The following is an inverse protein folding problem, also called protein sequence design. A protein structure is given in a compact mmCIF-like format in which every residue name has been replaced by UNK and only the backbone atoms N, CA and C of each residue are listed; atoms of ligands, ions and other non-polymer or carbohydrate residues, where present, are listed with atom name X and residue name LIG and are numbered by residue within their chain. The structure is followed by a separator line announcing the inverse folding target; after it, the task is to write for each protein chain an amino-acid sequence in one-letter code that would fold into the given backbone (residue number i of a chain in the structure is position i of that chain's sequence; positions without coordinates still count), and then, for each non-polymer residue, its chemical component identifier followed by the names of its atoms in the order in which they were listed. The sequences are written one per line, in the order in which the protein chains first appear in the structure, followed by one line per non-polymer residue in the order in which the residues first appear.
data_IF_624169955702
#
_entry.id   IF_624169955702
#
_cell.length_a   1.000
_cell.length_b   1.000
_cell.length_c   1.000
_cell.angle_alpha   90.00
_cell.angle_beta   90.00
_cell.angle_gamma   90.00
#
_symmetry.space_group_name_H-M   'P 1'
#
loop_
_entity.id
_entity.type
_entity.pdbx_description
1 polymer ?
#
# COMPACT_ATOMS: atom_id res chain seq x y z
N UNK A 1 17.94 22.28 6.76
CA UNK A 1 16.82 22.84 5.83
C UNK A 1 15.34 22.14 6.26
N UNK A 2 14.33 22.41 6.47
CA UNK A 2 13.46 21.99 6.56
C UNK A 2 12.55 21.96 4.84
N UNK A 3 11.90 20.71 4.18
CA UNK A 3 11.49 20.81 3.05
C UNK A 3 10.44 21.21 2.77
N UNK A 4 10.32 21.85 1.89
CA UNK A 4 8.95 22.44 1.30
C UNK A 4 7.76 21.38 0.75
N UNK A 5 6.57 21.74 1.69
CA UNK A 5 5.41 20.80 1.12
C UNK A 5 5.09 20.04 0.23
N UNK A 6 5.52 21.21 -0.88
CA UNK A 6 5.75 20.97 -2.59
C UNK A 6 6.52 19.82 -2.71
N UNK A 7 7.41 20.09 -2.27
CA UNK A 7 8.84 18.75 -2.53
C UNK A 7 8.57 17.56 -2.07
N UNK A 8 7.60 17.37 -0.73
CA UNK A 8 7.20 16.18 0.08
C UNK A 8 5.85 15.51 -0.85
N UNK A 9 5.10 16.62 -1.20
CA UNK A 9 4.21 15.88 -2.08
C UNK A 9 4.56 15.15 -3.70
N UNK A 10 5.35 16.31 -3.89
CA UNK A 10 6.29 15.66 -5.44
C UNK A 10 7.01 13.87 -5.30
N UNK A 11 7.76 13.97 -3.95
CA UNK A 11 8.78 12.75 -3.12
C UNK A 11 6.80 11.52 -3.18
N UNK A 12 6.05 11.99 -2.41
CA UNK A 12 4.85 10.88 -2.29
C UNK A 12 4.65 10.61 -3.24
N UNK A 13 4.28 11.31 -4.52
CA UNK A 13 3.74 10.91 -5.63
C UNK A 13 4.62 9.77 -6.41
N UNK A 14 6.29 10.36 -6.32
CA UNK A 14 7.19 9.47 -6.73
C UNK A 14 7.09 8.10 -6.06
N UNK A 15 7.01 7.91 -4.64
CA UNK A 15 7.16 6.05 -3.80
C UNK A 15 5.79 5.88 -4.10
N UNK A 16 4.99 6.35 -4.48
CA UNK A 16 3.44 5.76 -4.67
C UNK A 16 2.89 5.26 -6.00
N UNK A 17 4.11 5.92 -6.98
CA UNK A 17 4.39 4.95 -8.53
C UNK A 17 5.08 4.41 -8.25
N UNK A 18 6.55 4.26 -7.35
CA UNK A 18 7.53 3.13 -8.03
C UNK A 18 6.68 1.69 -6.95
N UNK A 19 5.91 2.48 -6.16
CA UNK A 19 5.43 1.22 -5.35
C UNK A 19 3.96 0.12 -6.27
N UNK A 20 3.53 0.97 -7.13
CA UNK A 20 2.67 0.53 -8.41
C UNK A 20 2.94 -0.62 -9.68
N UNK A 21 4.28 0.41 -9.78
CA UNK A 21 5.16 -0.12 -10.75
C UNK A 21 5.91 -1.70 -10.01
N UNK A 22 6.63 -1.72 -9.12
CA UNK A 22 7.30 -2.62 -8.65
C UNK A 22 6.46 -3.37 -7.71
N UNK A 23 4.79 -3.97 -7.54
CA UNK A 23 4.27 -4.21 -6.36
C UNK A 23 4.74 -5.94 -6.18
N UNK A 24 5.71 -6.25 -5.20
CA UNK A 24 5.86 -7.95 -5.22
C UNK A 24 5.71 -7.40 -3.28
N UNK A 25 5.10 -8.66 -2.72
CA UNK A 25 4.87 -8.61 -1.55
C UNK A 25 6.32 -8.21 -0.10
N UNK A 26 7.55 -8.67 -1.08
CA UNK A 26 8.76 -7.82 -0.33
C UNK A 26 8.73 -6.88 -0.18
N UNK A 27 8.70 -6.08 -1.84
CA UNK A 27 9.43 -4.76 -2.35
C UNK A 27 7.84 -4.06 -1.76
N UNK A 28 6.73 -4.17 -1.32
CA UNK A 28 5.50 -3.55 -1.12
C UNK A 28 5.60 -2.80 0.37
N UNK A 29 6.42 -3.63 1.34
CA UNK A 29 6.48 -3.31 2.77
C UNK A 29 7.59 -2.13 3.68
N UNK A 30 8.33 -2.54 2.80
CA UNK A 30 9.97 -1.51 2.82
C UNK A 30 9.23 0.04 2.38
N UNK A 31 8.48 -0.17 1.10
CA UNK A 31 8.52 1.28 0.05
C UNK A 31 6.94 1.82 1.11
N UNK A 32 5.92 0.75 1.27
CA UNK A 32 5.31 1.68 2.27
C UNK A 32 5.24 1.94 3.41
N UNK A 33 6.31 1.43 4.17
CA UNK A 33 6.58 2.19 5.81
C UNK A 33 7.72 3.49 5.21
N UNK A 34 8.76 3.49 4.12
CA UNK A 34 8.79 4.90 3.45
C UNK A 34 7.86 5.95 3.04
N UNK A 35 7.19 5.24 2.91
CA UNK A 35 5.59 6.00 1.97
C UNK A 35 5.20 6.94 3.15
N UNK A 36 4.83 5.75 4.73
CA UNK A 36 4.10 6.51 6.13
C UNK A 36 5.22 7.44 6.64
N UNK A 37 6.63 7.26 6.69
CA UNK A 37 7.34 8.09 6.91
C UNK A 37 7.22 9.73 6.31
N UNK A 38 7.16 9.81 5.26
CA UNK A 38 6.86 10.35 4.26
C UNK A 38 5.58 11.32 4.65
N UNK A 39 4.20 10.53 4.66
CA UNK A 39 3.00 11.58 5.12
C UNK A 39 3.42 11.96 6.21
N UNK A 40 3.63 11.39 7.65
CA UNK A 40 4.02 11.79 9.02
C UNK A 40 4.33 13.15 8.83
N UNK A 41 5.46 13.40 8.01
CA UNK A 41 6.78 14.50 7.53
C UNK A 41 5.66 15.68 6.86
N UNK A 42 4.80 15.28 5.73
CA UNK A 42 4.08 15.84 5.42
C UNK A 42 2.45 16.73 5.95
N UNK A 43 2.50 15.95 7.43
CA UNK A 43 1.25 16.09 8.08
C UNK A 43 1.87 17.51 9.15
N UNK A 44 3.06 17.35 9.68
CA UNK A 44 3.94 18.25 10.31
C UNK A 44 3.79 19.75 9.77
N UNK A 45 4.40 19.79 8.08
CA UNK A 45 4.76 20.75 7.41
C UNK A 45 3.48 21.27 7.30
N UNK A 46 2.46 20.53 7.34
CA UNK A 46 1.37 21.14 6.96
C UNK A 46 0.99 21.57 7.87
N UNK A 47 0.36 21.94 9.34
CA UNK A 47 0.08 22.07 9.82
C UNK A 47 0.64 23.53 10.24
N UNK A 48 1.44 23.69 9.54
CA UNK A 48 2.31 25.61 9.78
C UNK A 48 1.97 26.12 8.14
N UNK A 49 1.69 25.45 7.29
CA UNK A 49 1.48 25.89 5.62
C UNK A 49 0.11 26.30 5.33
N UNK A 50 0.14 27.80 5.28
CA UNK A 50 -1.10 28.41 5.35
C UNK A 50 -2.03 28.52 4.32
N UNK A 51 -0.94 28.06 2.56
CA UNK A 51 -1.99 27.82 1.43
C UNK A 51 -1.16 26.61 0.38
N UNK A 52 -1.86 25.96 0.21
CA UNK A 52 -1.35 24.96 -0.83
C UNK A 52 -1.06 25.52 -2.39
N UNK A 53 -0.02 25.76 -3.16
CA UNK A 53 -0.08 26.16 -4.41
C UNK A 53 -1.18 25.01 -5.42
N UNK A 54 -1.24 25.43 -6.33
CA UNK A 54 -2.12 24.97 -7.30
C UNK A 54 -1.54 24.06 -7.82
N UNK A 55 -0.33 24.17 -8.35
CA UNK A 55 0.65 22.73 -8.87
C UNK A 55 0.80 21.46 -8.04
N UNK A 56 0.76 21.90 -5.84
CA UNK A 56 0.74 21.29 -5.58
C UNK A 56 -0.67 20.25 -4.92
N UNK A 57 -1.62 21.08 -5.26
CA UNK A 57 -3.06 20.37 -5.40
C UNK A 57 -3.30 19.42 -6.67
N UNK A 58 -2.53 19.69 -7.86
CA UNK A 58 -2.64 18.80 -9.06
C UNK A 58 -1.86 17.56 -8.52
N UNK A 59 -0.83 17.82 -7.96
CA UNK A 59 0.10 16.42 -7.41
C UNK A 59 -0.84 15.88 -6.70
N UNK A 60 -1.67 16.30 -5.32
CA UNK A 60 -2.20 15.50 -4.51
C UNK A 60 -3.57 14.71 -5.30
N UNK A 61 -3.96 15.28 -6.18
CA UNK A 61 -4.72 14.80 -6.96
C UNK A 61 -4.72 13.34 -7.49
N UNK A 62 -3.64 13.65 -8.41
CA UNK A 62 -2.73 12.81 -8.88
C UNK A 62 -2.64 11.58 -7.72
N UNK A 63 -1.76 11.76 -6.48
CA UNK A 63 -1.20 10.64 -5.45
C UNK A 63 -3.22 10.05 -5.02
N UNK A 64 -3.65 10.88 -5.02
CA UNK A 64 -5.35 9.95 -4.57
C UNK A 64 -5.87 9.46 -5.25
N UNK A 65 -5.58 9.42 -7.14
CA UNK A 65 -6.02 8.30 -8.05
C UNK A 65 -5.09 7.07 -7.95
N UNK A 66 -3.62 7.39 -7.83
CA UNK A 66 -2.88 6.66 -7.69
C UNK A 66 -3.11 5.30 -6.42
N UNK A 67 -3.78 6.49 -5.53
CA UNK A 67 -4.25 5.28 -4.04
C UNK A 67 -5.45 4.63 -4.04
N UNK A 68 -5.93 4.92 -4.70
CA UNK A 68 -7.50 4.02 -5.61
C UNK A 68 -6.85 2.81 -6.15
N UNK A 69 -6.32 3.24 -7.31
CA UNK A 69 -5.63 1.68 -8.24
C UNK A 69 -4.47 1.19 -7.30
N UNK A 70 -3.95 1.23 -6.47
CA UNK A 70 -2.88 0.66 -5.06
C UNK A 70 -3.83 -0.33 -3.93
N UNK A 71 -5.04 0.54 -3.76
CA UNK A 71 -6.08 0.02 -2.95
C UNK A 71 -6.87 -1.55 -3.40
N UNK A 72 -6.73 -0.82 -4.84
CA UNK A 72 -7.74 -2.57 -5.51
C UNK A 72 -6.91 -3.43 -5.27
N UNK A 73 -5.70 -3.27 -6.15
CA UNK A 73 -4.18 -4.43 -6.27
C UNK A 73 -4.43 -5.18 -4.77
N UNK A 74 -3.91 -4.51 -3.75
CA UNK A 74 -4.20 -4.69 -2.48
C UNK A 74 -5.11 -5.62 -2.21
N UNK A 75 -6.44 -5.11 -2.15
CA UNK A 75 -7.46 -6.21 -2.22
C UNK A 75 -7.71 -7.35 -2.83
N UNK A 76 -7.59 -7.13 -4.18
CA UNK A 76 -7.36 -8.40 -5.05
C UNK A 76 -6.33 -9.38 -4.49
N UNK A 77 -5.17 -8.93 -4.07
CA UNK A 77 -3.88 -9.83 -3.88
C UNK A 77 -4.51 -10.81 -1.98
N UNK A 78 -4.96 -9.55 -1.56
CA UNK A 78 -5.65 -10.19 -0.02
C UNK A 78 -6.65 -11.08 -0.39
N UNK A 79 -7.85 -11.30 -1.34
CA UNK A 79 -8.76 -12.20 -1.93
C UNK A 79 -8.11 -13.36 -2.49
N UNK A 80 -7.13 -13.54 -2.91
CA UNK A 80 -5.98 -14.61 -3.32
C UNK A 80 -5.81 -15.33 -2.18
N UNK A 81 -4.82 -14.93 -1.18
CA UNK A 81 -4.65 -15.30 -0.29
C UNK A 81 -5.31 -16.20 0.34
N UNK A 82 -6.48 -15.22 0.86
CA UNK A 82 -7.74 -15.97 1.17
C UNK A 82 -8.17 -17.21 0.78
N UNK A 83 -8.31 -17.39 -0.18
CA UNK A 83 -8.64 -18.63 -1.29
C UNK A 83 -7.52 -19.68 -0.87
N UNK A 84 -6.41 -18.92 -1.28
CA UNK A 84 -4.96 -19.99 -1.34
C UNK A 84 -5.18 -20.84 0.66
N UNK A 85 -5.45 -19.83 1.44
CA UNK A 85 -5.33 -20.28 3.06
C UNK A 85 -6.75 -21.47 3.13
N UNK A 86 -7.79 -20.98 2.22
CA UNK A 86 -9.03 -21.50 2.47
C UNK A 86 -8.62 -23.59 1.96
N UNK A 87 -8.63 -23.43 0.89
CA UNK A 87 -7.78 -24.48 -0.18
C UNK A 87 -6.62 -25.18 0.82
N UNK A 88 -5.63 -24.56 1.69
CA UNK A 88 -5.00 -25.58 2.44
C UNK A 88 -5.96 -25.80 4.08
N UNK A 89 -6.16 -25.40 4.27
CA UNK A 89 -7.64 -25.86 5.73
C UNK A 89 -8.55 -27.09 4.73
N UNK A 90 -8.85 -27.10 3.51
CA UNK A 90 -9.42 -27.97 3.18
C UNK A 90 -8.99 -29.38 2.67
N UNK A 91 -7.68 -29.00 2.38
CA UNK A 91 -6.97 -30.34 2.42
C UNK A 91 -6.34 -31.07 3.43
N UNK A 92 -6.38 -29.99 4.38
CA UNK A 92 -5.39 -30.71 5.81
C UNK A 92 -6.78 -31.19 6.58
N UNK A 93 -7.98 -30.56 6.83
CA UNK A 93 -8.88 -31.72 6.89
C UNK A 93 -9.52 -32.75 6.34
N UNK A 94 -9.02 -33.16 4.69
CA UNK A 94 -9.43 -34.28 4.06
C UNK A 94 -8.15 -35.03 4.36
N UNK A 95 -7.05 -35.17 4.46
CA UNK A 95 -5.85 -35.32 5.64
C UNK A 95 -6.10 -36.08 6.52
N UNK A 96 -6.66 -35.29 7.72
CA UNK A 96 -6.91 -35.93 9.09
C UNK A 96 -8.24 -37.05 8.44
N UNK A 97 -9.42 -36.91 7.98
CA UNK A 97 -10.47 -37.52 7.98
C UNK A 97 -10.10 -38.67 6.88
N UNK A 98 -8.97 -38.88 6.35
CA UNK A 98 -8.30 -40.08 5.45
C UNK A 98 -7.56 -40.81 6.38
N UNK A 99 -6.74 -40.18 7.33
CA UNK A 99 -6.32 -41.16 8.56
C UNK A 99 -7.19 -41.61 9.60
N UNK A 100 -8.40 -40.94 9.76
CA UNK A 100 -9.23 -41.65 10.74
C UNK A 100 -10.12 -42.60 10.43
N UNK A 101 -10.35 -42.83 8.89
CA UNK A 101 -10.57 -44.06 8.63
C UNK A 101 -10.20 -45.16 7.46
N UNK A 102 -8.64 -44.76 8.02
CA UNK A 102 -8.08 -46.01 7.89
C UNK A 102 -7.61 -46.88 8.70
N UNK A 103 -8.62 -47.66 9.53
CA UNK A 103 -8.54 -48.55 11.33
C UNK A 103 -9.40 -48.97 10.61
#
# INVERSE_FOLDING_TARGET
MNESISVLYKKLYAITKELLDNYTDEYAIETINRRGELLKKINSVQADTKQIDPETGVVMAKIIDLDKVLAQKMSGRMSAIKSEISGLYSKSRAAVAYSANKK
#
